data_IF_751751560640
#
_entry.id   IF_751751560640
#
_cell.length_a   1.000
_cell.length_b   1.000
_cell.length_c   1.000
_cell.angle_alpha   90.00
_cell.angle_beta   90.00
_cell.angle_gamma   90.00
#
_symmetry.space_group_name_H-M   'P 1'
#
loop_
_entity.id
_entity.type
_entity.pdbx_description
1 polymer ?
#
# COMPACT_ATOMS: atom_id res chain seq x y z
N UNK A 1 -16.77 -2.38 13.49
CA UNK A 1 -17.37 -1.92 12.52
C UNK A 1 -16.75 -3.09 11.26
N UNK A 2 -17.54 -3.00 9.98
CA UNK A 2 -17.05 -4.17 9.36
C UNK A 2 -15.75 -4.16 8.08
N UNK A 3 -15.13 -5.40 8.41
CA UNK A 3 -13.80 -5.34 7.22
C UNK A 3 -13.89 -4.62 6.21
N UNK A 4 -13.62 -4.11 6.41
CA UNK A 4 -12.53 -3.60 4.68
C UNK A 4 -11.61 -4.25 3.84
N UNK A 5 -12.10 -4.42 2.43
CA UNK A 5 -11.02 -5.18 1.60
C UNK A 5 -10.59 -4.41 0.21
N UNK A 6 -9.10 -4.35 0.21
CA UNK A 6 -8.19 -3.12 -0.90
C UNK A 6 -7.93 -4.46 -1.75
N UNK A 7 -7.77 -4.05 -2.89
CA UNK A 7 -6.74 -4.59 -4.04
C UNK A 7 -5.69 -4.28 -4.33
N UNK A 8 -4.52 -4.64 -4.49
CA UNK A 8 -3.49 -4.24 -5.33
C UNK A 8 -3.55 -4.84 -6.60
N UNK A 9 -4.19 -3.47 -7.65
CA UNK A 9 -3.93 -3.83 -9.19
C UNK A 9 -2.77 -4.39 -9.77
N UNK A 10 -3.04 -4.97 -10.53
CA UNK A 10 -1.57 -5.46 -11.83
C UNK A 10 -0.85 -4.63 -11.86
N UNK A 11 0.30 -4.47 -12.08
CA UNK A 11 1.10 -3.00 -12.37
C UNK A 11 2.74 -3.76 -13.12
N UNK A 12 2.65 -5.24 -13.07
CA UNK A 12 3.57 -5.62 -13.41
C UNK A 12 5.51 -5.78 -12.87
N UNK A 13 5.31 -4.92 -11.41
CA UNK A 13 6.00 -5.23 -10.74
C UNK A 13 6.21 -6.84 -10.19
N UNK A 14 5.54 -7.42 -9.72
CA UNK A 14 5.54 -8.42 -9.35
C UNK A 14 5.72 -9.76 -10.80
N UNK A 15 5.70 -9.33 -11.57
CA UNK A 15 5.70 -10.53 -12.71
C UNK A 15 3.74 -10.65 -13.14
N UNK A 16 3.20 -9.82 -12.97
CA UNK A 16 1.99 -9.94 -12.93
C UNK A 16 0.91 -9.75 -13.87
N UNK A 17 1.73 -8.82 -14.84
CA UNK A 17 1.49 -8.52 -16.26
C UNK A 17 2.38 -9.58 -17.60
N UNK A 18 3.46 -10.12 -16.38
CA UNK A 18 3.93 -11.56 -17.89
C UNK A 18 2.72 -11.87 -18.82
N UNK A 19 3.26 -11.88 -20.20
CA UNK A 19 2.81 -12.58 -21.56
C UNK A 19 1.90 -11.81 -21.90
N UNK A 20 1.96 -10.34 -21.42
CA UNK A 20 1.17 -9.56 -22.00
C UNK A 20 2.09 -8.37 -22.73
N UNK A 21 2.34 -8.64 -24.10
CA UNK A 21 3.63 -8.11 -24.79
C UNK A 21 3.14 -6.59 -25.46
N UNK A 22 2.04 -6.39 -25.70
CA UNK A 22 1.85 -5.02 -25.95
C UNK A 22 1.58 -3.62 -24.66
N UNK A 23 2.19 -2.95 -24.67
CA UNK A 23 2.12 -1.95 -23.07
C UNK A 23 0.95 -1.36 -23.06
N UNK A 24 0.39 -1.25 -23.78
CA UNK A 24 -1.34 -0.32 -24.31
C UNK A 24 -1.98 -1.69 -23.60
N UNK A 25 -2.72 -2.74 -23.51
CA UNK A 25 -3.00 -3.75 -23.43
C UNK A 25 -2.59 -4.12 -22.31
N UNK A 26 -1.71 -3.97 -21.90
CA UNK A 26 -0.94 -4.33 -20.08
C UNK A 26 -1.65 -3.12 -19.36
N UNK A 27 -1.39 -2.14 -19.42
CA UNK A 27 -2.24 -0.59 -19.13
C UNK A 27 -3.41 -1.00 -19.01
N UNK A 28 -4.38 -1.58 -19.99
CA UNK A 28 -6.02 -1.50 -20.00
C UNK A 28 -5.88 -2.93 -19.35
N UNK A 29 -5.25 -3.61 -19.17
CA UNK A 29 -5.79 -4.92 -18.24
C UNK A 29 -5.29 -4.54 -16.78
N UNK A 30 -4.57 -3.82 -16.41
CA UNK A 30 -4.67 -2.90 -14.91
C UNK A 30 -5.90 -2.13 -14.51
N UNK A 31 -6.37 -1.86 -15.78
CA UNK A 31 -7.09 -0.30 -15.86
C UNK A 31 -8.84 -1.27 -15.34
N UNK A 32 -8.98 -2.60 -16.65
CA UNK A 32 -10.28 -3.47 -16.54
C UNK A 32 -10.02 -4.15 -14.82
N UNK A 33 -8.61 -4.41 -14.27
CA UNK A 33 -8.54 -4.78 -12.83
C UNK A 33 -9.37 -3.95 -11.75
N UNK A 34 -9.10 -2.56 -12.34
CA UNK A 34 -9.69 -1.32 -10.92
C UNK A 34 -10.72 -1.74 -11.39
N UNK A 35 -11.86 -1.57 -12.54
CA UNK A 35 -12.97 -1.05 -12.56
C UNK A 35 -13.94 -2.15 -11.98
N UNK A 36 -13.25 -3.30 -12.75
CA UNK A 36 -13.61 -4.66 -11.45
C UNK A 36 -13.92 -4.92 -9.98
N UNK A 37 -12.79 -4.47 -9.49
CA UNK A 37 -12.62 -3.94 -8.21
C UNK A 37 -13.78 -3.41 -7.67
N UNK A 38 -13.65 -1.98 -8.50
CA UNK A 38 -14.86 -1.20 -7.99
C UNK A 38 -16.56 -1.55 -8.26
N UNK A 39 -16.19 -2.79 -9.33
CA UNK A 39 -18.11 -3.28 -9.57
C UNK A 39 -18.60 -4.57 -8.40
N UNK A 40 -17.19 -5.05 -7.81
CA UNK A 40 -17.46 -6.27 -6.96
C UNK A 40 -17.30 -5.36 -5.94
N UNK A 41 -17.36 -4.04 -5.42
CA UNK A 41 -17.35 -3.16 -3.67
C UNK A 41 -16.07 -3.44 -3.06
N UNK A 42 -14.48 -3.50 -3.73
CA UNK A 42 -13.70 -3.25 -2.79
C UNK A 42 -13.55 -1.86 -2.00
N UNK A 43 -12.88 -1.71 -1.42
CA UNK A 43 -13.05 -0.45 -0.41
C UNK A 43 -12.01 0.38 -1.02
N UNK A 44 -10.92 -0.20 -1.63
CA UNK A 44 -9.89 0.40 -2.01
C UNK A 44 -8.94 -0.46 -2.99
N UNK A 45 -8.25 0.37 -3.89
CA UNK A 45 -7.46 -0.22 -4.74
C UNK A 45 -5.79 0.46 -4.64
N UNK A 46 -4.78 -0.35 -5.09
CA UNK A 46 -3.52 0.40 -4.20
C UNK A 46 -2.29 0.16 -5.63
N UNK A 47 -1.49 0.61 -5.58
CA UNK A 47 -0.25 0.38 -6.50
C UNK A 47 1.08 0.48 -5.68
N UNK A 48 2.57 -0.58 -5.88
CA UNK A 48 3.41 -0.22 -5.73
C UNK A 48 4.25 1.06 -6.18
N UNK A 49 5.43 1.43 -5.90
CA UNK A 49 6.40 2.71 -5.67
C UNK A 49 7.50 1.93 -6.18
N UNK A 50 7.40 1.08 -7.60
CA UNK A 50 8.62 0.28 -7.87
C UNK A 50 8.31 0.77 -9.24
N UNK A 51 10.04 0.39 -10.14
CA UNK A 51 10.30 0.57 -11.25
C UNK A 51 10.86 -0.48 -12.18
N UNK A 52 10.85 -1.63 -11.73
CA UNK A 52 11.46 -3.08 -12.66
C UNK A 52 11.34 -3.91 -11.56
N UNK A 53 10.97 -5.35 -12.21
CA UNK A 53 10.12 -6.48 -11.46
C UNK A 53 10.96 -6.91 -10.09
N UNK A 54 10.49 -8.10 -9.84
CA UNK A 54 11.26 -8.57 -8.10
C UNK A 54 10.66 -9.84 -8.85
N UNK A 55 11.77 -11.23 -8.28
CA UNK A 55 12.53 -10.84 -7.44
C UNK A 55 14.25 -10.67 -7.67
N UNK A 56 13.87 -10.20 -9.19
CA UNK A 56 15.50 -10.08 -9.73
C UNK A 56 14.42 -8.55 -10.99
N UNK A 57 15.25 -7.81 -11.67
CA UNK A 57 14.82 -7.00 -12.65
C UNK A 57 15.04 -7.20 -13.88
N UNK A 58 14.22 -7.13 -14.68
CA UNK A 58 14.06 -8.08 -16.20
C UNK A 58 13.19 -6.94 -17.10
N UNK A 59 12.91 -7.33 -18.84
CA UNK A 59 12.55 -6.29 -19.28
C UNK A 59 10.96 -6.05 -19.60
N UNK A 60 10.29 -7.17 -18.75
CA UNK A 60 9.08 -7.14 -18.41
C UNK A 60 8.34 -5.63 -18.35
N UNK A 61 7.12 -5.65 -18.22
CA UNK A 61 6.38 -3.79 -18.51
C UNK A 61 6.55 -4.09 -16.90
N UNK A 62 6.77 -2.62 -16.48
CA UNK A 62 6.61 -1.99 -14.94
C UNK A 62 6.46 -0.73 -14.82
N UNK A 63 4.71 -0.46 -14.69
CA UNK A 63 4.05 1.05 -14.75
C UNK A 63 4.79 2.29 -13.72
N UNK A 64 4.81 3.16 -13.74
CA UNK A 64 5.06 4.31 -12.49
C UNK A 64 3.94 3.99 -12.02
N UNK A 65 4.50 4.50 -10.77
CA UNK A 65 3.48 4.51 -9.78
C UNK A 65 2.54 5.41 -9.34
N UNK A 66 3.06 7.29 -9.56
CA UNK A 66 2.11 8.11 -9.61
C UNK A 66 1.20 8.21 -10.85
N UNK A 67 1.66 8.29 -11.74
CA UNK A 67 0.97 8.43 -13.46
C UNK A 67 -0.11 8.07 -13.51
N UNK A 68 0.44 6.14 -12.87
CA UNK A 68 -0.93 5.35 -13.48
C UNK A 68 -1.86 4.99 -12.32
N UNK A 69 -1.53 6.09 -10.65
CA UNK A 69 -2.66 6.62 -9.66
C UNK A 69 -3.57 7.53 -9.83
N UNK A 70 -2.49 8.28 -10.79
CA UNK A 70 -3.77 9.51 -11.26
C UNK A 70 -4.36 9.49 -13.13
N UNK A 71 -4.10 8.64 -13.33
CA UNK A 71 -4.83 7.84 -14.37
C UNK A 71 -6.30 7.34 -14.29
N UNK A 72 -5.64 6.12 -12.87
CA UNK A 72 -6.71 5.22 -12.52
C UNK A 72 -7.66 6.17 -11.74
N UNK A 73 -7.59 7.25 -11.30
CA UNK A 73 -8.35 8.32 -10.25
C UNK A 73 -9.25 8.70 -10.82
N UNK A 74 -9.21 8.74 -12.44
CA UNK A 74 -10.54 9.17 -13.39
C UNK A 74 -11.33 8.47 -14.10
N UNK A 75 -10.45 7.04 -13.98
CA UNK A 75 -11.14 6.17 -15.05
C UNK A 75 -12.57 5.48 -13.65
N UNK A 76 -11.93 5.05 -12.36
CA UNK A 76 -12.77 4.87 -10.88
C UNK A 76 -13.17 6.17 -10.29
N UNK A 77 -14.17 5.66 -10.35
CA UNK A 77 -15.72 6.80 -9.51
C UNK A 77 -16.06 6.78 -7.75
N UNK A 78 -15.75 5.80 -7.10
CA UNK A 78 -15.94 4.98 -6.09
C UNK A 78 -14.99 4.53 -4.94
N UNK A 79 -14.08 3.63 -5.57
CA UNK A 79 -13.13 3.10 -4.67
C UNK A 79 -11.92 4.02 -4.19
N UNK A 80 -11.34 3.69 -3.25
CA UNK A 80 -10.78 4.94 -2.79
C UNK A 80 -9.12 3.83 -3.63
N UNK A 81 -8.03 4.94 -3.61
CA UNK A 81 -7.29 4.81 -4.71
C UNK A 81 -6.09 5.36 -3.87
N UNK A 82 -4.84 4.32 -3.29
CA UNK A 82 -3.60 4.80 -3.22
C UNK A 82 -2.27 4.01 -3.35
N UNK A 83 -1.25 4.41 -2.62
CA UNK A 83 0.08 3.69 -2.78
C UNK A 83 0.42 2.94 -1.81
N UNK A 84 1.05 1.89 -2.19
CA UNK A 84 1.55 0.60 -0.60
C UNK A 84 3.13 0.10 -0.88
N UNK A 85 4.20 1.29 -0.37
CA UNK A 85 3.71 2.33 -0.70
C UNK A 85 4.72 3.16 -1.22
N UNK A 86 4.49 4.75 -1.22
CA UNK A 86 5.30 5.42 -1.89
C UNK A 86 6.54 5.55 -1.12
N UNK A 87 7.58 5.21 -1.82
CA UNK A 87 9.19 5.33 -1.48
C UNK A 87 9.35 6.23 -1.15
N UNK A 88 9.75 6.99 0.22
CA UNK A 88 10.06 8.31 0.30
C UNK A 88 11.72 8.88 -0.35
N UNK A 89 12.40 8.10 -0.69
CA UNK A 89 13.62 8.24 -1.32
C UNK A 89 13.28 8.71 -3.11
N UNK A 90 12.61 8.36 -3.80
CA UNK A 90 12.43 8.77 -5.05
C UNK A 90 11.74 10.09 -5.41
N UNK A 91 11.17 10.82 -4.56
CA UNK A 91 11.00 12.33 -4.98
C UNK A 91 10.92 13.15 -3.80
N UNK A 92 11.77 14.50 -3.91
CA UNK A 92 11.16 15.76 -3.07
C UNK A 92 9.94 15.54 -2.13
N UNK A 93 9.99 15.46 -0.82
CA UNK A 93 8.85 15.55 0.41
C UNK A 93 7.70 16.65 -0.49
N UNK A 94 8.28 17.82 -0.44
CA UNK A 94 6.97 18.99 -0.80
C UNK A 94 6.50 18.67 -2.53
N UNK A 95 7.41 18.30 -3.39
CA UNK A 95 6.93 17.73 -4.86
C UNK A 95 6.28 16.94 -4.71
N UNK A 96 6.08 15.42 -3.50
CA UNK A 96 5.15 14.55 -3.64
C UNK A 96 4.04 15.14 -2.93
N UNK A 97 3.84 15.99 -1.97
CA UNK A 97 3.37 16.70 -0.83
C UNK A 97 2.17 17.27 -2.05
N UNK A 98 2.54 18.05 -3.47
CA UNK A 98 2.16 18.46 -4.53
C UNK A 98 1.16 17.87 -5.19
N UNK A 99 2.14 16.53 -5.63
CA UNK A 99 1.94 15.47 -6.22
C UNK A 99 -0.17 15.06 -5.89
N UNK A 100 0.13 14.80 -4.70
CA UNK A 100 -1.26 13.97 -3.53
C UNK A 100 -2.12 14.43 -4.01
N UNK A 101 -1.88 16.32 -3.94
CA UNK A 101 -2.71 17.18 -3.62
C UNK A 101 -3.33 17.82 -5.35
N UNK A 102 -3.15 17.38 -6.09
CA UNK A 102 -3.39 17.44 -7.37
C UNK A 102 -4.01 15.89 -7.53
N UNK A 103 -3.91 14.74 -7.23
CA UNK A 103 -4.33 13.45 -7.31
C UNK A 103 -5.37 13.35 -6.43
N UNK A 104 -5.74 13.85 -5.36
CA UNK A 104 -6.88 13.70 -4.43
C UNK A 104 -8.19 14.85 -5.38
N UNK A 105 -7.45 16.24 -5.95
CA UNK A 105 -8.41 17.06 -6.38
C UNK A 105 -9.08 15.85 -7.47
N UNK A 106 -8.13 15.06 -8.55
CA UNK A 106 -8.84 14.38 -9.64
C UNK A 106 -9.20 13.13 -9.46
N UNK A 107 -9.10 13.11 -8.23
CA UNK A 107 -10.13 11.69 -7.50
C UNK A 107 -11.29 12.12 -7.05
N UNK A 108 -11.54 12.96 -6.65
CA UNK A 108 -12.84 13.95 -5.95
C UNK A 108 -12.52 13.18 -4.11
N UNK A 109 -11.65 13.23 -4.06
CA UNK A 109 -11.08 12.68 -2.73
C UNK A 109 -10.85 11.58 -2.36
N UNK A 110 -10.48 10.80 -3.08
CA UNK A 110 -10.51 9.38 -3.06
C UNK A 110 -9.11 8.86 -2.76
N UNK A 111 -8.35 10.29 -2.82
CA UNK A 111 -6.55 9.41 -2.24
C UNK A 111 -6.59 8.75 -0.90
N UNK A 112 -6.15 8.10 -0.60
CA UNK A 112 -5.07 7.23 0.59
C UNK A 112 -4.14 7.54 0.02
N UNK A 113 -2.88 8.43 0.89
CA UNK A 113 -1.63 8.61 0.72
C UNK A 113 -0.96 7.60 1.05
N UNK A 114 -0.37 6.78 0.56
CA UNK A 114 0.68 5.68 1.60
C UNK A 114 2.03 6.00 1.13
N UNK A 115 3.04 6.08 2.28
CA UNK A 115 4.38 6.00 2.75
C UNK A 115 5.22 5.71 3.13
N UNK A 116 6.38 5.34 2.92
CA UNK A 116 7.53 4.45 3.31
C UNK A 116 9.13 4.50 3.45
N UNK A 117 9.47 4.14 3.89
CA UNK A 117 11.09 4.26 4.50
C UNK A 117 12.21 4.05 3.01
N UNK A 118 11.02 3.40 1.89
CA UNK A 118 12.17 2.74 1.02
C UNK A 118 12.77 1.69 1.43
N UNK A 119 13.23 0.16 0.56
CA UNK A 119 13.69 -1.06 1.29
C UNK A 119 14.54 -1.62 -0.05
N UNK A 120 13.98 -1.48 -1.71
CA UNK A 120 14.88 -1.93 -2.40
C UNK A 120 15.89 -1.08 -2.93
N UNK A 121 17.25 -2.08 -2.40
CA UNK A 121 18.97 -0.60 -2.62
C UNK A 121 19.10 -0.76 -4.38
N UNK A 122 18.86 -2.16 -4.79
CA UNK A 122 18.64 -2.46 -6.39
C UNK A 122 17.99 -1.44 -7.39
N UNK A 123 17.18 -1.24 -6.88
CA UNK A 123 16.30 -0.21 -7.78
C UNK A 123 16.53 1.84 -7.56
N UNK A 124 16.80 1.54 -6.21
CA UNK A 124 17.83 3.00 -5.77
C UNK A 124 18.83 3.04 -6.25
N UNK A 125 20.11 2.08 -6.54
CA UNK A 125 21.07 2.23 -7.10
C UNK A 125 21.12 2.25 -8.73
N UNK A 126 20.09 1.48 -9.15
CA UNK A 126 19.62 1.42 -10.85
C UNK A 126 19.41 2.81 -11.60
N UNK A 127 18.51 3.61 -10.52
CA UNK A 127 18.04 5.00 -11.03
C UNK A 127 18.68 6.18 -10.51
N UNK A 128 19.70 5.76 -9.59
CA UNK A 128 20.42 7.04 -9.42
C UNK A 128 20.46 7.79 -8.28
N UNK A 129 19.56 7.06 -7.11
CA UNK A 129 19.33 7.88 -6.12
C UNK A 129 19.89 6.95 -5.08
N UNK A 130 20.60 7.83 -3.93
CA UNK A 130 21.47 7.71 -3.09
C UNK A 130 20.35 6.60 -2.33
N UNK A 131 21.45 5.38 -1.49
CA UNK A 131 20.81 4.25 -0.76
C UNK A 131 21.12 4.18 0.76
N UNK A 132 20.97 5.45 1.17
CA UNK A 132 21.46 5.46 3.05
C UNK A 132 21.22 4.49 4.17
N UNK A 133 21.74 4.06 5.01
CA UNK A 133 21.29 2.70 5.86
C UNK A 133 19.78 3.62 6.64
N UNK A 134 19.67 2.18 6.74
CA UNK A 134 18.38 1.65 7.30
C UNK A 134 17.38 3.20 8.58
N UNK A 135 18.45 3.25 9.58
CA UNK A 135 18.08 4.79 10.61
C UNK A 135 17.86 5.96 9.74
N UNK A 136 18.83 6.18 9.12
CA UNK A 136 18.38 7.70 7.89
C UNK A 136 17.63 7.68 7.29
N UNK A 137 17.38 6.56 6.54
CA UNK A 137 16.11 6.60 5.58
C UNK A 137 14.61 6.83 6.89
N UNK A 138 15.13 6.18 7.99
CA UNK A 138 13.65 6.49 8.84
C UNK A 138 13.58 7.98 9.46
N UNK A 139 14.67 8.35 9.32
CA UNK A 139 14.84 10.18 10.05
C UNK A 139 14.58 10.54 8.63
N UNK A 140 14.73 10.33 7.62
CA UNK A 140 14.35 10.93 6.00
C UNK A 140 12.82 10.94 6.06
N UNK A 141 12.13 9.85 6.42
CA UNK A 141 11.06 9.69 6.34
C UNK A 141 9.83 10.87 7.42
N UNK A 142 11.05 10.69 8.69
CA UNK A 142 10.07 11.71 9.53
C UNK A 142 9.84 13.03 9.31
N UNK A 143 10.89 13.31 8.88
CA UNK A 143 11.21 14.32 7.84
C UNK A 143 10.03 15.43 7.28
N UNK A 144 9.92 13.95 5.94
CA UNK A 144 9.43 14.19 4.78
C UNK A 144 7.63 14.19 4.91
N UNK A 145 7.74 13.37 6.21
CA UNK A 145 6.03 13.51 6.46
C UNK A 145 5.86 14.73 7.23
N UNK A 146 6.48 15.37 8.07
CA UNK A 146 5.95 16.71 8.65
C UNK A 146 5.75 17.75 7.37
N UNK A 147 7.29 17.58 6.90
CA UNK A 147 6.98 18.74 5.54
C UNK A 147 5.19 18.53 4.88
N UNK A 148 5.52 17.31 4.05
CA UNK A 148 3.73 16.79 3.67
C UNK A 148 2.63 17.55 4.52
N UNK A 149 2.71 17.04 5.66
CA UNK A 149 1.28 17.48 6.35
C UNK A 149 1.19 18.90 6.15
N UNK A 150 2.10 20.00 6.67
CA UNK A 150 2.91 21.32 6.55
C UNK A 150 2.30 22.01 5.40
N UNK A 151 2.68 21.05 4.10
CA UNK A 151 2.32 21.74 2.49
C UNK A 151 0.74 21.78 2.36
N UNK A 152 -0.04 20.57 3.15
CA UNK A 152 -1.58 20.49 2.92
C UNK A 152 -2.30 21.00 3.91
N UNK A 153 -1.64 21.78 4.87
CA UNK A 153 -2.45 22.57 6.34
C UNK A 153 -1.97 23.78 6.30
N UNK A 154 -0.84 24.15 5.81
CA UNK A 154 -0.23 25.80 6.33
C UNK A 154 -0.36 26.27 4.86
N UNK A 155 -0.65 27.95 5.03
CA UNK A 155 -0.72 28.47 2.92
C UNK A 155 0.81 28.70 2.84
N UNK A 156 1.63 28.82 3.71
CA UNK A 156 3.56 28.75 3.51
C UNK A 156 3.59 27.71 4.36
N UNK A 157 4.49 26.80 3.58
CA UNK A 157 5.02 25.81 4.39
C UNK A 157 6.55 26.12 4.78
N UNK A 158 7.01 25.79 5.72
CA UNK A 158 8.71 26.33 6.13
C UNK A 158 8.93 24.75 7.05
N UNK A 159 10.07 24.27 6.90
CA UNK A 159 10.38 23.51 7.47
C UNK A 159 12.27 23.61 7.08
N UNK A 160 13.27 23.66 8.49
CA UNK A 160 14.33 23.46 8.40
C UNK A 160 14.82 21.63 9.01
N UNK A 161 15.17 20.81 8.22
CA UNK A 161 15.81 19.67 9.09
C UNK A 161 17.12 19.29 8.78
N UNK A 162 17.78 18.12 8.73
CA UNK A 162 18.97 17.77 8.77
C UNK A 162 18.56 17.09 7.06
N UNK A 163 17.36 16.68 6.76
CA UNK A 163 17.97 16.28 5.49
C UNK A 163 17.13 16.80 4.32
N UNK A 164 16.23 17.64 4.51
CA UNK A 164 15.27 18.10 4.08
C UNK A 164 15.07 19.97 4.67
N UNK A 165 14.99 20.79 3.22
CA UNK A 165 14.33 21.99 3.76
C UNK A 165 13.34 22.80 3.01
N UNK A 166 12.55 23.26 3.34
CA UNK A 166 11.40 24.19 2.55
C UNK A 166 11.31 25.58 3.08
N UNK A 167 11.30 26.74 2.36
CA UNK A 167 11.07 27.85 2.60
C UNK A 167 9.99 28.52 1.85
N UNK A 168 8.82 28.67 2.72
CA UNK A 168 7.22 29.82 1.90
C UNK A 168 6.71 29.28 0.86
N UNK A 169 7.26 27.46 0.68
CA UNK A 169 6.35 26.35 -0.21
C UNK A 169 4.55 26.86 -0.08
N UNK A 170 4.31 27.43 -1.51
CA UNK A 170 2.54 27.20 -1.53
C UNK A 170 2.12 25.77 -1.99
N UNK A 171 1.33 25.40 -1.37
CA UNK A 171 0.87 23.87 -2.01
C UNK A 171 -0.66 24.50 -2.49
N UNK A 172 -1.15 24.66 -3.53
CA UNK A 172 -2.74 25.07 -3.66
C UNK A 172 -2.52 24.29 -5.30
N UNK A 173 -4.10 23.40 -5.32
CA UNK A 173 -4.48 22.78 -4.31
C UNK A 173 -4.26 22.36 -3.02
N UNK A 174 -4.78 22.28 -1.96
CA UNK A 174 -4.34 21.43 -1.31
C UNK A 174 -4.75 20.16 -1.02
N UNK A 175 -5.81 20.12 -1.98
CA UNK A 175 -6.60 18.75 -1.72
C UNK A 175 -8.06 18.84 -1.49
N UNK A 176 -9.05 17.91 -1.57
CA UNK A 176 -10.44 17.88 -0.89
C UNK A 176 -10.56 17.56 0.09
N UNK A 177 -9.76 16.56 0.71
CA UNK A 177 -10.04 15.80 2.18
C UNK A 177 -9.63 17.06 3.02
N UNK A 178 -10.69 17.16 3.82
CA UNK A 178 -10.36 17.87 5.27
C UNK A 178 -9.98 16.69 6.57
N UNK A 179 -9.19 17.00 7.35
CA UNK A 179 -8.20 17.89 7.56
C UNK A 179 -6.94 18.11 6.72
N UNK A 180 -6.76 17.22 6.14
CA UNK A 180 -5.64 16.91 5.35
C UNK A 180 -6.18 15.81 4.60
N UNK A 181 -5.28 15.21 2.88
CA UNK A 181 -5.38 13.65 2.87
C UNK A 181 -5.06 12.92 3.53
N UNK A 182 -5.45 11.31 4.02
CA UNK A 182 -5.15 10.28 5.13
C UNK A 182 -4.24 9.98 5.04
N UNK A 183 -3.19 10.20 5.82
CA UNK A 183 -1.90 9.47 5.25
C UNK A 183 -1.35 8.10 6.09
N UNK A 184 -1.16 7.34 5.40
CA UNK A 184 -0.73 5.80 5.72
C UNK A 184 0.49 5.71 5.88
N UNK A 185 1.32 5.52 6.50
CA UNK A 185 2.57 4.94 6.85
C UNK A 185 2.67 3.26 7.43
N UNK A 186 3.85 2.69 6.07
CA UNK A 186 3.89 1.57 5.48
C UNK A 186 5.08 0.98 6.04
N UNK A 187 4.87 0.00 7.03
CA UNK A 187 6.35 -0.78 7.79
C UNK A 187 5.94 -1.62 9.49
N UNK A 188 6.24 -2.38 9.52
CA UNK A 188 6.34 -3.04 10.88
C UNK A 188 7.45 -2.65 12.10
N UNK A 189 8.02 -1.35 11.70
CA UNK A 189 9.29 -1.81 12.92
C UNK A 189 8.78 -1.06 14.21
N UNK A 190 9.14 -1.83 14.75
CA UNK A 190 8.86 -1.59 16.33
C UNK A 190 9.33 -0.40 16.59
N UNK A 191 10.49 0.32 17.02
CA UNK A 191 11.17 0.93 17.68
C UNK A 191 11.12 2.77 16.99
N UNK A 192 10.87 2.63 15.46
CA UNK A 192 11.14 3.76 15.23
C UNK A 192 9.88 3.68 14.32
N UNK A 193 9.11 2.89 13.14
CA UNK A 193 8.09 2.98 11.86
C UNK A 193 6.98 3.44 13.20
N UNK A 194 6.92 2.47 13.78
CA UNK A 194 5.27 2.37 14.85
C UNK A 194 5.32 3.78 15.60
N UNK A 195 6.96 4.20 15.93
CA UNK A 195 6.48 5.66 16.87
C UNK A 195 5.70 6.93 15.73
N UNK A 196 6.42 7.01 14.88
CA UNK A 196 6.25 7.89 13.34
C UNK A 196 4.95 7.64 12.55
N UNK A 197 3.88 6.17 12.88
CA UNK A 197 2.48 6.26 12.61
C UNK A 197 1.90 6.70 13.92
N UNK A 198 2.63 6.32 15.28
CA UNK A 198 1.53 7.51 16.49
C UNK A 198 1.65 8.37 16.66
N UNK A 199 2.64 9.16 15.82
CA UNK A 199 2.86 10.98 16.27
C UNK A 199 1.89 11.51 14.92
N UNK A 200 1.79 10.74 14.00
CA UNK A 200 1.57 11.71 12.55
C UNK A 200 0.40 10.81 11.79
N UNK A 201 0.34 9.48 11.56
CA UNK A 201 -0.43 9.08 10.46
C UNK A 201 -1.63 8.89 11.19
N UNK A 202 -2.61 8.43 9.91
CA UNK A 202 -4.41 8.45 9.83
C UNK A 202 -4.24 7.01 9.89
N UNK A 203 -3.55 6.43 8.86
CA UNK A 203 -3.26 4.86 8.83
C UNK A 203 -2.06 3.76 8.90
N UNK A 204 -1.54 2.93 9.34
CA UNK A 204 -0.25 2.27 8.89
C UNK A 204 -0.96 1.18 8.56
N UNK A 205 0.07 0.17 7.53
CA UNK A 205 0.46 -0.67 6.75
C UNK A 205 0.98 -1.49 7.59
N UNK A 206 0.92 -3.02 7.98
CA UNK A 206 1.73 -4.40 8.42
C UNK A 206 1.90 -5.23 7.32
N UNK A 207 2.79 -6.01 7.16
CA UNK A 207 2.18 -7.12 6.16
C UNK A 207 3.07 -8.19 6.40
N UNK A 208 2.41 -9.24 5.75
CA UNK A 208 2.83 -10.56 5.81
C UNK A 208 3.88 -11.35 7.53
N UNK A 209 2.60 -11.05 8.00
CA UNK A 209 2.77 -11.90 9.28
C UNK A 209 1.28 -12.67 10.05
N UNK A 210 1.43 -13.83 10.58
CA UNK A 210 0.59 -14.55 11.45
C UNK A 210 -0.73 -13.42 12.20
N UNK A 211 -1.52 -13.85 12.57
CA UNK A 211 -2.64 -13.12 13.70
C UNK A 211 -1.48 -12.77 14.90
N UNK A 212 -0.63 -13.89 15.41
CA UNK A 212 -0.12 -13.21 16.79
C UNK A 212 0.92 -12.48 16.25
N UNK A 213 1.63 -12.46 15.25
CA UNK A 213 2.25 -11.12 15.01
C UNK A 213 1.25 -9.98 15.02
N UNK A 214 0.84 -10.02 14.09
CA UNK A 214 0.30 -8.87 14.09
C UNK A 214 -0.54 -8.35 15.06
N UNK A 215 -1.65 -8.68 16.29
CA UNK A 215 -1.62 -8.61 17.81
C UNK A 215 -0.53 -7.75 18.52
N UNK A 216 0.56 -8.35 18.34
CA UNK A 216 2.05 -7.80 18.65
C UNK A 216 1.84 -6.49 18.40
N UNK A 217 2.24 -6.08 17.10
CA UNK A 217 2.56 -4.92 16.29
C UNK A 217 1.33 -4.12 16.31
N UNK A 218 0.19 -4.20 17.06
CA UNK A 218 -1.09 -3.94 17.25
C UNK A 218 -0.86 -3.15 18.64
N UNK A 219 -0.58 -3.96 19.29
CA UNK A 219 -0.17 -3.74 21.31
C UNK A 219 1.12 -2.26 21.29
N UNK A 220 2.04 -2.84 20.64
CA UNK A 220 3.33 -2.14 20.44
C UNK A 220 3.07 -0.49 19.96
N UNK A 221 2.01 -0.64 18.78
CA UNK A 221 1.67 0.57 17.95
C UNK A 221 0.52 1.39 19.49
N UNK A 222 -0.32 1.34 20.01
CA UNK A 222 -1.17 1.04 20.97
C UNK A 222 -0.50 1.64 22.19
N UNK A 223 0.89 1.52 22.31
CA UNK A 223 1.82 1.70 23.72
C UNK A 223 2.48 2.91 23.19
N UNK A 224 2.99 3.26 21.89
CA UNK A 224 3.21 4.70 21.40
C UNK A 224 2.33 5.45 20.98
N UNK A 225 1.03 5.03 20.95
CA UNK A 225 -0.14 6.27 21.09
C UNK A 225 -0.19 6.41 22.11
N UNK A 226 0.02 5.77 23.17
CA UNK A 226 -0.40 6.25 24.60
C UNK A 226 0.74 7.06 25.53
N UNK A 227 1.87 6.68 24.64
CA UNK A 227 3.19 7.60 25.12
C UNK A 227 3.46 8.94 24.93
N UNK A 228 2.57 9.12 23.16
CA UNK A 228 2.52 10.67 22.55
C UNK A 228 0.66 10.94 23.18
N UNK A 229 0.32 10.62 24.03
CA UNK A 229 -0.88 11.01 24.42
C UNK A 229 -2.43 11.35 22.86
N UNK A 230 -2.04 10.12 22.25
CA UNK A 230 -3.00 10.47 20.92
C UNK A 230 -4.21 8.97 20.97
N UNK A 231 -5.03 9.05 20.82
CA UNK A 231 -6.20 7.99 21.25
C UNK A 231 -5.84 6.59 19.64
N UNK A 232 -5.66 5.66 20.45
CA UNK A 232 -4.96 4.69 18.95
C UNK A 232 -6.02 3.99 18.42
N UNK A 233 -7.55 4.24 18.41
CA UNK A 233 -8.63 4.12 17.43
C UNK A 233 -8.80 4.95 16.46
N UNK A 234 -7.85 6.34 16.54
CA UNK A 234 -7.88 7.62 15.09
C UNK A 234 -7.22 6.91 13.92
N UNK A 235 -6.04 5.47 14.33
CA UNK A 235 -5.60 5.06 13.60
C UNK A 235 -5.93 3.56 12.99
N UNK A 236 -6.65 3.82 11.69
CA UNK A 236 -6.86 2.56 10.81
C UNK A 236 -5.76 1.78 10.19
N UNK A 237 -5.65 0.51 10.88
CA UNK A 237 -4.91 -0.68 11.17
C UNK A 237 -5.20 -1.14 9.83
N UNK A 238 -4.27 -1.39 8.54
CA UNK A 238 -4.46 -1.87 7.71
C UNK A 238 -3.07 -3.28 7.49
N UNK A 239 -3.15 -4.13 6.85
CA UNK A 239 -2.28 -5.41 6.72
C UNK A 239 -2.26 -5.73 5.36
N UNK A 240 -1.36 -6.53 4.76
CA UNK A 240 -1.40 -6.25 3.51
C UNK A 240 -1.05 -8.20 3.08
N UNK A 241 -1.75 -8.73 2.27
CA UNK A 241 -1.24 -10.31 2.28
C UNK A 241 -1.19 -10.67 0.59
N UNK A 242 -0.26 -11.58 0.49
CA UNK A 242 -0.28 -12.25 -0.84
C UNK A 242 -1.73 -13.24 -1.00
N UNK A 243 -2.66 -13.15 -1.96
CA UNK A 243 -3.66 -14.70 -1.99
C UNK A 243 -4.03 -15.11 -3.21
N UNK A 244 -4.47 -16.03 -3.10
CA UNK A 244 -4.11 -17.29 -3.56
C UNK A 244 -5.64 -18.23 -3.74
N UNK A 245 -6.52 -18.19 -4.16
CA UNK A 245 -7.82 -18.59 -3.81
C UNK A 245 -8.36 -19.31 -5.13
N UNK A 246 -8.76 -20.83 -5.00
CA UNK A 246 -8.74 -21.86 -5.63
C UNK A 246 -10.03 -22.46 -5.17
N UNK A 247 -10.74 -23.70 -5.93
CA UNK A 247 -11.47 -24.30 -5.26
C UNK A 247 -10.89 -25.73 -4.59
N UNK A 248 -9.67 -26.20 -4.73
CA UNK A 248 -9.21 -27.20 -3.55
C UNK A 248 -7.79 -26.44 -3.45
N UNK A 249 -7.22 -26.64 -2.24
CA UNK A 249 -5.82 -26.06 -1.62
C UNK A 249 -4.37 -26.25 -2.46
N UNK A 250 -4.89 -27.29 -3.62
CA UNK A 250 -3.73 -28.01 -4.33
C UNK A 250 -3.55 -27.14 -5.47
N UNK A 251 -4.88 -26.19 -6.10
CA UNK A 251 -5.20 -24.99 -7.27
C UNK A 251 -4.30 -24.16 -6.44
N UNK A 252 -4.70 -23.73 -5.57
CA UNK A 252 -4.57 -22.37 -4.66
C UNK A 252 -3.00 -22.61 -4.45
N UNK A 253 -2.61 -23.37 -4.10
CA UNK A 253 -0.83 -23.55 -3.70
C UNK A 253 -0.49 -23.32 -5.17
N UNK A 254 -0.86 -23.94 -6.54
CA UNK A 254 -0.24 -23.82 -7.43
C UNK A 254 -0.06 -22.21 -7.75
N UNK A 255 -0.92 -21.36 -7.64
CA UNK A 255 -1.36 -20.08 -8.03
C UNK A 255 -0.45 -19.26 -7.37
N UNK A 256 0.25 -19.62 -6.14
CA UNK A 256 1.60 -18.72 -5.13
C UNK A 256 2.15 -18.02 -5.83
N UNK A 257 2.72 -18.23 -7.60
CA UNK A 257 3.54 -17.99 -8.19
C UNK A 257 5.06 -17.20 -7.10
N UNK A 258 5.60 -16.64 -7.84
CA UNK A 258 7.02 -16.77 -7.39
C UNK A 258 7.94 -16.50 -6.36
N UNK A 259 6.84 -16.04 -5.42
CA UNK A 259 6.86 -15.40 -3.97
C UNK A 259 7.09 -16.44 -3.26
N UNK A 260 6.17 -17.87 -3.53
CA UNK A 260 6.46 -19.10 -2.85
C UNK A 260 7.64 -19.93 -2.72
N UNK A 261 8.42 -19.52 -3.82
CA UNK A 261 9.58 -20.17 -4.01
C UNK A 261 10.59 -20.32 -2.92
N UNK A 262 10.23 -18.62 -2.25
CA UNK A 262 11.40 -17.89 -0.80
C UNK A 262 11.12 -18.42 0.60
N UNK A 263 9.60 -18.69 0.46
CA UNK A 263 8.96 -18.94 1.96
C UNK A 263 8.98 -20.43 1.91
N UNK A 264 9.45 -21.07 3.16
CA UNK A 264 9.00 -21.94 3.68
C UNK A 264 8.29 -22.91 3.42
N UNK A 265 7.71 -23.77 3.13
CA UNK A 265 6.28 -24.20 2.25
C UNK A 265 5.17 -24.42 3.61
N UNK A 266 5.66 -24.98 4.81
CA UNK A 266 5.00 -24.73 5.92
C UNK A 266 4.73 -23.40 6.44
N UNK A 267 5.38 -21.94 6.05
CA UNK A 267 5.17 -21.07 6.43
C UNK A 267 4.34 -19.65 5.98
N UNK A 268 4.41 -20.53 4.17
CA UNK A 268 3.37 -19.55 3.08
C UNK A 268 1.72 -19.94 3.85
N UNK A 269 1.35 -20.53 4.43
CA UNK A 269 -0.20 -20.51 5.06
C UNK A 269 -0.16 -19.31 6.08
N UNK A 270 0.59 -18.91 6.55
CA UNK A 270 0.95 -18.28 7.90
C UNK A 270 0.67 -17.03 7.25
N UNK A 271 1.86 -16.79 6.53
CA UNK A 271 2.16 -14.87 5.94
C UNK A 271 1.06 -14.72 4.67
N UNK A 272 0.36 -15.38 4.17
CA UNK A 272 -0.52 -15.20 3.10
C UNK A 272 -1.66 -16.25 3.30
N UNK A 273 -2.90 -15.53 2.16
CA UNK A 273 -4.38 -15.79 2.28
C UNK A 273 -4.06 -16.89 0.62
N UNK A 274 -3.90 -18.69 1.11
CA UNK A 274 -3.80 -19.42 0.35
C UNK A 274 -4.72 -20.41 0.67
N UNK A 275 -5.12 -20.96 0.10
CA UNK A 275 -6.78 -21.96 0.31
C UNK A 275 -8.09 -22.17 -0.67
N UNK A 276 -8.50 -22.95 -0.53
CA UNK A 276 -10.20 -22.66 -0.69
C UNK A 276 -11.00 -21.30 -0.29
N UNK A 277 -11.55 -20.99 -0.40
CA UNK A 277 -12.44 -20.25 0.41
C UNK A 277 -13.33 -20.17 1.76
N UNK A 278 -13.31 -21.28 1.86
CA UNK A 278 -13.70 -21.35 3.67
C UNK A 278 -12.52 -21.37 4.35
N UNK A 279 -11.06 -21.62 3.62
CA UNK A 279 -9.53 -21.89 4.31
C UNK A 279 -9.02 -20.14 4.55
N UNK A 280 -9.94 -19.12 3.45
CA UNK A 280 -9.50 -17.89 3.56
C UNK A 280 -10.08 -17.58 4.76
N UNK A 281 -11.72 -17.81 4.41
CA UNK A 281 -12.60 -17.16 5.92
C UNK A 281 -12.41 -17.03 7.01
N UNK A 282 -11.91 -18.21 7.62
CA UNK A 282 -11.65 -18.39 8.75
C UNK A 282 -9.90 -17.88 9.08
N UNK A 283 -9.16 -17.50 7.88
CA UNK A 283 -7.74 -16.48 8.52
C UNK A 283 -8.04 -15.06 8.09
N UNK A 284 -9.32 -14.96 7.42
CA UNK A 284 -9.37 -13.42 7.72
C UNK A 284 -10.65 -12.81 8.90
N UNK A 285 -11.09 -14.11 9.35
CA UNK A 285 -11.61 -13.47 11.22
C UNK A 285 -10.90 -13.92 11.92
N UNK A 286 -9.67 -14.40 11.78
CA UNK A 286 -8.20 -14.49 13.00
C UNK A 286 -7.60 -13.27 12.63
N UNK A 287 -7.59 -12.65 11.51
CA UNK A 287 -7.01 -11.61 10.98
C UNK A 287 -7.35 -10.39 11.41
N UNK A 288 -8.70 -10.18 11.39
CA UNK A 288 -9.80 -9.08 12.05
C UNK A 288 -9.50 -9.23 13.69
N UNK A 289 -9.82 -10.59 13.91
CA UNK A 289 -9.64 -10.82 15.69
C UNK A 289 -8.22 -10.43 15.97
N UNK A 290 -7.38 -10.46 15.37
CA UNK A 290 -5.68 -9.42 15.83
C UNK A 290 -5.69 -8.45 15.52
N UNK A 291 -6.88 -7.55 14.92
CA UNK A 291 -7.40 -6.21 15.05
C UNK A 291 -6.94 -5.11 13.97
N UNK A 292 -6.60 -5.98 12.54
CA UNK A 292 -7.04 -5.56 11.41
C UNK A 292 -8.13 -4.72 11.15
N UNK A 293 -8.63 -3.61 10.42
CA UNK A 293 -9.69 -3.09 10.26
C UNK A 293 -9.75 -2.76 8.63
N UNK A 294 -8.57 -3.56 8.06
CA UNK A 294 -8.70 -3.38 6.34
C UNK A 294 -7.88 -4.48 5.99
N UNK A 295 -7.68 -5.62 4.96
CA UNK A 295 -6.87 -6.24 4.39
C UNK A 295 -6.92 -5.81 2.51
N UNK A 296 -5.30 -5.69 2.27
CA UNK A 296 -5.04 -5.16 1.13
C UNK A 296 -4.70 -6.65 0.71
N UNK A 297 -5.59 -7.29 -0.50
CA UNK A 297 -4.95 -8.38 -0.82
C UNK A 297 -3.81 -8.21 -2.45
N UNK A 298 -2.91 -9.03 -2.34
CA UNK A 298 -2.32 -8.71 -3.38
C UNK A 298 -2.34 -10.38 -4.62
N UNK A 299 -3.15 -10.74 -5.73
CA UNK A 299 -3.41 -11.88 -6.29
C UNK A 299 -2.21 -11.35 -7.88
N UNK A 300 -1.41 -12.43 -7.80
CA UNK A 300 -0.75 -12.78 -9.09
C UNK A 300 -1.49 -13.15 -9.99
N UNK A 301 -2.69 -13.17 -10.06
CA UNK A 301 -3.31 -13.56 -11.66
C UNK A 301 -4.60 -12.90 -11.56
N UNK A 302 -4.58 -12.09 -10.51
CA UNK A 302 -5.57 -11.41 -10.85
C UNK A 302 -6.38 -10.36 -12.27
N UNK A 303 -5.28 -10.20 -12.93
CA UNK A 303 -5.48 -9.97 -14.64
C UNK A 303 -6.46 -11.25 -15.20
N UNK A 304 -6.72 -12.00 -14.64
CA UNK A 304 -7.97 -13.46 -15.14
C UNK A 304 -8.95 -12.66 -14.52
N UNK A 305 -9.20 -12.38 -13.72
CA UNK A 305 -10.47 -11.32 -13.12
C UNK A 305 -11.28 -12.49 -12.08
N UNK A 306 -11.56 -13.68 -12.53
CA UNK A 306 -12.12 -14.60 -12.10
C UNK A 306 -11.72 -14.88 -10.53
N UNK A 307 -10.14 -14.82 -9.90
CA UNK A 307 -9.96 -14.79 -9.04
C UNK A 307 -10.29 -14.01 -7.92
N UNK A 308 -10.23 -12.64 -8.38
CA UNK A 308 -11.27 -11.37 -8.05
C UNK A 308 -12.40 -11.80 -7.70
N UNK A 309 -13.17 -11.86 -8.51
CA UNK A 309 -14.65 -12.67 -8.39
C UNK A 309 -14.90 -13.24 -8.07
N UNK A 310 -13.96 -14.29 -7.37
CA UNK A 310 -14.23 -15.48 -6.33
C UNK A 310 -13.97 -15.22 -5.09
N UNK A 311 -13.02 -14.34 -4.90
CA UNK A 311 -12.56 -13.84 -3.72
C UNK A 311 -13.93 -12.83 -3.03
N UNK A 312 -14.17 -11.81 -3.98
CA UNK A 312 -15.11 -10.75 -3.68
C UNK A 312 -16.44 -11.25 -3.28
N UNK A 313 -17.37 -12.50 -4.05
CA UNK A 313 -18.35 -13.40 -3.87
C UNK A 313 -18.34 -14.21 -2.88
N UNK A 314 -17.26 -14.96 -2.12
CA UNK A 314 -17.05 -15.78 -1.12
C UNK A 314 -16.26 -15.66 0.14
N UNK A 315 -15.49 -14.46 0.27
CA UNK A 315 -14.94 -13.62 1.11
C UNK A 315 -15.29 -12.79 1.86
N UNK A 316 -15.91 -11.45 0.66
CA UNK A 316 -16.36 -10.32 1.12
C UNK A 316 -17.91 -10.21 2.03
N UNK A 317 -18.55 -11.06 2.00
CA UNK A 317 -19.79 -11.34 2.23
C UNK A 317 -20.88 -10.03 0.89
N UNK A 318 -20.63 -9.83 0.19
CA UNK A 318 -20.90 -8.66 -1.03
C UNK A 318 -21.87 -9.48 -1.68
#
# INVERSE_FOLDING_TARGET
>A
MAMKYGLLVPQGWRMDLVGISDPVEAYETMTRVALEAETLGFDSIWLFDHFHTVPVPTQEVTFECWTSTAALARDTKRVRIGQMVTCNGYRNPALLAKMASTVDTLSHGRLAFGIGAGWYEQEFRAYGYDFPDGPTRLRQLREAVQIILKMWTEEQAHFEGKYYRVQGAINQPKGVQKPHIPLLIGGGGEKVTLKIVAEFADACNIGHLDPEGLARKFSILKQHCENVGRDYNSIHRTVLFNCAIAETDQEAMAKTGPYARNVPSGRIREQALVGTPDTIRKRLIEIEQAGAQEIIIFMQDAKELEPVRMFARECMGK
#
